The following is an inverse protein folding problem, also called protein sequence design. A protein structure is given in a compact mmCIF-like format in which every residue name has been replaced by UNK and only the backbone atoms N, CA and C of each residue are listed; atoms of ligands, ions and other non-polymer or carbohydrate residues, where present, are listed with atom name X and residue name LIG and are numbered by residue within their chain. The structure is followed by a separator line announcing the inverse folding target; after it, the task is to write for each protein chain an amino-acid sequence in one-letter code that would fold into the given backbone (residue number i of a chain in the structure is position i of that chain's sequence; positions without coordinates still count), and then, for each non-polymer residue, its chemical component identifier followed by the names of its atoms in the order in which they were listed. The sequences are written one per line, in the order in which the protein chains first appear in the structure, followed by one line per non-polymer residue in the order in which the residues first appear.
data_IF_676311767882
#
_entry.id   IF_676311767882
#
_cell.length_a   1.000
_cell.length_b   1.000
_cell.length_c   1.000
_cell.angle_alpha   90.00
_cell.angle_beta   90.00
_cell.angle_gamma   90.00
#
_symmetry.space_group_name_H-M   'P 1'
#
loop_
_entity.id
_entity.type
_entity.pdbx_description
1 polymer ?
2 water ?
#
# COMPACT_ATOMS: atom_id res chain seq x y z
N UNK A 11 19.06 -1.35 -13.37
CA UNK A 11 18.76 -1.18 -11.92
C UNK A 11 17.41 -1.78 -11.55
N UNK A 12 16.85 -2.58 -12.45
CA UNK A 12 15.56 -3.22 -12.21
C UNK A 12 15.78 -4.37 -11.24
N UNK A 13 14.91 -4.47 -10.23
CA UNK A 13 15.02 -5.53 -9.23
C UNK A 13 13.68 -6.17 -8.90
N UNK A 14 13.74 -7.32 -8.24
CA UNK A 14 12.55 -8.03 -7.81
C UNK A 14 12.73 -8.41 -6.35
N UNK A 15 12.20 -7.60 -5.44
CA UNK A 15 12.30 -7.90 -4.02
C UNK A 15 11.20 -8.88 -3.65
N UNK A 16 11.58 -9.96 -2.98
CA UNK A 16 10.62 -10.98 -2.56
C UNK A 16 10.41 -10.78 -1.06
N UNK A 17 9.15 -10.74 -0.63
CA UNK A 17 8.88 -10.50 0.78
C UNK A 17 7.57 -11.06 1.31
N UNK A 18 7.51 -11.21 2.63
CA UNK A 18 6.30 -11.65 3.31
C UNK A 18 5.68 -10.32 3.72
N UNK A 19 4.35 -10.24 3.72
CA UNK A 19 3.70 -9.00 4.11
C UNK A 19 2.39 -9.24 4.84
N UNK A 20 2.07 -8.32 5.74
CA UNK A 20 0.83 -8.38 6.49
C UNK A 20 0.38 -6.94 6.64
N UNK A 21 -0.90 -6.68 6.39
CA UNK A 21 -1.40 -5.33 6.54
C UNK A 21 -2.77 -5.43 7.23
N UNK A 22 -2.91 -4.73 8.35
CA UNK A 22 -4.13 -4.67 9.15
C UNK A 22 -4.53 -3.19 9.13
N UNK A 23 -5.69 -2.89 8.56
CA UNK A 23 -6.13 -1.51 8.44
C UNK A 23 -7.54 -1.22 8.95
N UNK A 24 -7.67 -0.10 9.66
CA UNK A 24 -8.96 0.34 10.19
C UNK A 24 -9.12 1.82 9.85
N UNK A 25 -10.18 2.15 9.13
CA UNK A 25 -10.44 3.54 8.77
C UNK A 25 -11.74 3.98 9.40
N UNK A 26 -11.71 5.12 10.09
CA UNK A 26 -12.88 5.67 10.75
C UNK A 26 -13.22 6.99 10.08
N UNK A 27 -14.47 7.14 9.66
CA UNK A 27 -14.90 8.35 8.98
C UNK A 27 -16.20 8.88 9.56
N UNK A 28 -16.43 10.18 9.38
CA UNK A 28 -17.64 10.82 9.87
C UNK A 28 -18.81 10.39 8.98
N UNK A 29 -18.50 10.08 7.73
CA UNK A 29 -19.51 9.63 6.78
C UNK A 29 -18.90 8.67 5.76
N UNK A 30 -19.73 7.79 5.18
CA UNK A 30 -19.28 6.80 4.19
C UNK A 30 -18.67 7.44 2.96
N UNK A 31 -17.51 6.94 2.54
CA UNK A 31 -16.83 7.45 1.36
C UNK A 31 -17.70 7.11 0.16
N UNK A 32 -17.87 8.06 -0.74
CA UNK A 32 -18.69 7.84 -1.92
C UNK A 32 -17.92 7.22 -3.10
N UNK A 33 -16.61 7.43 -3.14
CA UNK A 33 -15.79 6.89 -4.23
C UNK A 33 -14.46 6.34 -3.71
N UNK A 34 -13.81 5.48 -4.50
CA UNK A 34 -12.52 4.94 -4.08
C UNK A 34 -11.51 6.08 -3.94
N UNK A 35 -11.64 7.10 -4.78
CA UNK A 35 -10.74 8.24 -4.73
C UNK A 35 -10.75 8.86 -3.33
N UNK A 36 -11.92 8.87 -2.69
CA UNK A 36 -12.06 9.41 -1.34
C UNK A 36 -11.31 8.50 -0.38
N UNK A 37 -11.46 7.19 -0.57
CA UNK A 37 -10.78 6.22 0.28
C UNK A 37 -9.27 6.39 0.18
N UNK A 38 -8.76 6.50 -1.05
CA UNK A 38 -7.33 6.65 -1.27
C UNK A 38 -6.80 7.94 -0.64
N UNK A 39 -7.53 9.03 -0.84
CA UNK A 39 -7.12 10.31 -0.28
C UNK A 39 -6.95 10.17 1.24
N UNK A 40 -7.88 9.46 1.88
CA UNK A 40 -7.81 9.26 3.33
C UNK A 40 -6.67 8.34 3.75
N UNK A 41 -6.63 7.14 3.19
CA UNK A 41 -5.60 6.18 3.56
C UNK A 41 -4.18 6.69 3.34
N UNK A 42 -3.99 7.55 2.34
CA UNK A 42 -2.66 8.08 2.07
C UNK A 42 -2.10 8.97 3.19
N UNK A 43 -2.90 9.21 4.22
CA UNK A 43 -2.45 10.02 5.36
C UNK A 43 -1.66 9.14 6.33
N UNK A 44 -1.63 7.83 6.07
CA UNK A 44 -0.95 6.90 6.96
C UNK A 44 0.51 7.27 7.23
N UNK A 45 1.22 7.82 6.25
CA UNK A 45 2.61 8.18 6.50
C UNK A 45 2.90 9.66 6.69
N UNK A 46 1.92 10.41 7.19
CA UNK A 46 2.13 11.82 7.49
C UNK A 46 3.01 11.77 8.74
N UNK A 47 3.73 12.75 9.12
CA UNK A 47 4.94 12.66 9.93
C UNK A 47 5.33 11.19 10.03
N UNK A 48 6.05 10.71 9.03
CA UNK A 48 6.61 9.37 9.01
C UNK A 48 7.90 9.23 9.80
N UNK A 49 7.97 8.18 10.61
CA UNK A 49 9.16 7.89 11.41
C UNK A 49 9.45 6.39 11.41
N UNK A 50 8.87 5.68 10.44
CA UNK A 50 9.10 4.25 10.34
C UNK A 50 10.39 4.00 9.59
N UNK A 51 10.72 2.73 9.36
CA UNK A 51 11.95 2.40 8.63
C UNK A 51 11.92 3.06 7.25
N UNK A 52 12.92 3.91 7.00
CA UNK A 52 13.02 4.61 5.73
C UNK A 52 13.06 3.66 4.54
N UNK A 53 13.87 2.62 4.64
CA UNK A 53 13.97 1.67 3.55
C UNK A 53 12.67 0.95 3.24
N UNK A 54 11.80 0.83 4.23
CA UNK A 54 10.53 0.14 4.03
C UNK A 54 9.38 1.02 3.54
N UNK A 55 9.56 2.34 3.57
CA UNK A 55 8.48 3.24 3.17
C UNK A 55 7.85 2.95 1.81
N UNK A 56 8.67 2.72 0.78
CA UNK A 56 8.09 2.43 -0.54
C UNK A 56 7.16 1.23 -0.50
N UNK A 57 7.57 0.19 0.22
CA UNK A 57 6.78 -1.03 0.33
C UNK A 57 5.51 -0.83 1.17
N UNK A 58 5.64 -0.09 2.27
CA UNK A 58 4.49 0.20 3.12
C UNK A 58 3.47 0.99 2.29
N UNK A 59 3.94 1.90 1.45
CA UNK A 59 3.04 2.68 0.59
C UNK A 59 2.19 1.73 -0.25
N UNK A 60 2.84 0.72 -0.81
CA UNK A 60 2.16 -0.28 -1.63
C UNK A 60 1.12 -1.01 -0.80
N UNK A 61 1.53 -1.46 0.39
CA UNK A 61 0.64 -2.20 1.27
C UNK A 61 -0.56 -1.36 1.69
N UNK A 62 -0.34 -0.07 1.93
CA UNK A 62 -1.45 0.80 2.31
C UNK A 62 -2.41 0.91 1.13
N UNK A 63 -1.84 1.01 -0.06
CA UNK A 63 -2.60 1.10 -1.29
C UNK A 63 -3.41 -0.20 -1.45
N UNK A 64 -2.77 -1.34 -1.23
CA UNK A 64 -3.45 -2.63 -1.35
C UNK A 64 -4.59 -2.72 -0.34
N UNK A 65 -4.28 -2.43 0.91
CA UNK A 65 -5.30 -2.48 1.94
C UNK A 65 -6.48 -1.59 1.60
N UNK A 66 -6.20 -0.39 1.09
CA UNK A 66 -7.27 0.55 0.76
C UNK A 66 -8.20 -0.02 -0.30
N UNK A 67 -7.63 -0.81 -1.21
CA UNK A 67 -8.40 -1.41 -2.29
C UNK A 67 -9.33 -2.50 -1.78
N UNK A 68 -9.04 -3.03 -0.60
CA UNK A 68 -9.86 -4.10 -0.04
C UNK A 68 -10.63 -3.73 1.21
N UNK A 69 -10.78 -2.44 1.49
CA UNK A 69 -11.52 -2.01 2.67
C UNK A 69 -13.00 -2.33 2.57
N UNK A 70 -13.56 -2.86 3.65
CA UNK A 70 -14.98 -3.19 3.71
C UNK A 70 -15.62 -2.54 4.92
N UNK A 71 -16.78 -1.91 4.72
CA UNK A 71 -17.49 -1.27 5.82
C UNK A 71 -17.90 -2.37 6.80
N UNK A 72 -17.73 -2.12 8.09
CA UNK A 72 -18.09 -3.12 9.09
C UNK A 72 -19.59 -3.34 9.05
N UNK A 73 -20.02 -4.61 9.07
CA UNK A 73 -21.44 -4.96 9.04
C UNK A 73 -22.23 -4.21 10.11
N UNK A 74 -23.36 -3.63 9.71
CA UNK A 74 -24.21 -2.88 10.62
C UNK A 74 -23.38 -1.90 11.46
N UNK A 81 -19.47 7.48 12.54
CA UNK A 81 -19.67 6.09 12.93
C UNK A 81 -19.15 5.07 11.91
N UNK A 82 -19.26 5.38 10.60
CA UNK A 82 -18.77 4.41 9.61
C UNK A 82 -17.33 3.97 9.89
N UNK A 83 -17.11 2.67 9.82
CA UNK A 83 -15.82 2.08 10.10
C UNK A 83 -15.49 1.08 8.99
N UNK A 84 -14.23 1.04 8.57
CA UNK A 84 -13.80 0.14 7.52
C UNK A 84 -12.60 -0.69 7.97
N UNK A 85 -12.53 -1.93 7.48
CA UNK A 85 -11.44 -2.82 7.83
C UNK A 85 -10.91 -3.58 6.63
N UNK A 86 -9.63 -3.94 6.72
CA UNK A 86 -8.96 -4.70 5.68
C UNK A 86 -7.82 -5.43 6.37
N UNK A 87 -7.58 -6.66 5.95
CA UNK A 87 -6.51 -7.44 6.54
C UNK A 87 -5.88 -8.29 5.45
N UNK A 88 -4.65 -8.15 5.02
CA UNK A 88 -4.23 -8.86 3.81
C UNK A 88 -2.90 -9.53 4.15
N UNK A 89 -2.55 -10.73 3.69
CA UNK A 89 -1.35 -11.37 4.19
C UNK A 89 -0.86 -12.28 3.09
N UNK A 90 0.46 -12.42 2.96
CA UNK A 90 0.99 -13.29 1.94
C UNK A 90 2.44 -13.01 1.60
N UNK A 91 2.88 -13.56 0.47
CA UNK A 91 4.24 -13.38 -0.02
C UNK A 91 4.10 -12.85 -1.44
N UNK A 92 5.05 -12.04 -1.89
CA UNK A 92 4.98 -11.50 -3.24
C UNK A 92 6.29 -10.87 -3.67
N UNK A 93 6.40 -10.60 -4.96
CA UNK A 93 7.58 -9.96 -5.54
C UNK A 93 7.20 -8.54 -5.94
N UNK A 94 8.15 -7.62 -5.86
CA UNK A 94 7.90 -6.25 -6.28
C UNK A 94 8.96 -5.80 -7.26
N UNK A 95 8.57 -5.51 -8.51
CA UNK A 95 9.54 -5.06 -9.51
C UNK A 95 9.73 -3.56 -9.28
N UNK A 96 10.96 -3.11 -9.11
CA UNK A 96 11.21 -1.69 -8.89
C UNK A 96 12.61 -1.28 -9.31
N UNK A 97 12.85 0.03 -9.35
CA UNK A 97 14.14 0.58 -9.73
C UNK A 97 14.64 1.56 -8.67
N UNK A 98 14.53 1.19 -7.40
CA UNK A 98 14.96 2.06 -6.32
C UNK A 98 16.33 1.70 -5.76
N UNK A 99 16.99 0.74 -6.39
CA UNK A 99 18.30 0.32 -5.91
C UNK A 99 18.17 -0.84 -4.94
N UNK A 100 19.29 -1.31 -4.41
CA UNK A 100 19.27 -2.43 -3.47
C UNK A 100 18.55 -2.01 -2.21
N UNK A 101 17.67 -2.87 -1.72
CA UNK A 101 16.91 -2.58 -0.51
C UNK A 101 17.61 -3.17 0.71
N UNK A 102 17.78 -2.36 1.76
CA UNK A 102 18.43 -2.85 2.98
C UNK A 102 17.63 -4.03 3.52
N UNK A 103 18.27 -4.93 4.27
CA UNK A 103 17.53 -6.08 4.80
C UNK A 103 16.29 -5.62 5.56
N UNK A 104 15.22 -6.42 5.48
CA UNK A 104 13.98 -6.08 6.15
C UNK A 104 13.63 -7.13 7.19
N UNK A 105 13.66 -6.72 8.45
CA UNK A 105 13.38 -7.60 9.57
C UNK A 105 11.89 -7.72 9.85
N UNK A 106 11.51 -8.82 10.49
CA UNK A 106 10.11 -9.03 10.83
C UNK A 106 9.78 -8.27 12.12
N UNK A 107 9.66 -6.96 11.99
CA UNK A 107 9.33 -6.09 13.11
C UNK A 107 8.14 -5.25 12.67
N UNK A 108 6.96 -5.49 13.25
CA UNK A 108 5.74 -4.76 12.90
C UNK A 108 5.81 -3.27 13.26
N UNK A 109 5.27 -2.43 12.39
CA UNK A 109 5.25 -1.00 12.66
C UNK A 109 3.81 -0.53 12.59
N UNK A 110 3.51 0.53 13.33
CA UNK A 110 2.15 1.04 13.41
C UNK A 110 2.04 2.50 12.99
N UNK A 111 0.99 2.82 12.24
CA UNK A 111 0.79 4.17 11.75
C UNK A 111 -0.65 4.58 11.96
N UNK A 112 -0.85 5.53 12.87
CA UNK A 112 -2.18 6.02 13.21
C UNK A 112 -2.21 7.53 13.09
N UNK A 113 -2.92 8.01 12.07
CA UNK A 113 -3.00 9.43 11.78
C UNK A 113 -4.40 9.88 11.38
N UNK A 114 -4.69 11.18 11.54
CA UNK A 114 -5.99 11.74 11.19
C UNK A 114 -6.00 12.22 9.74
N UNK A 115 -7.18 12.40 9.17
CA UNK A 115 -7.29 12.91 7.81
C UNK A 115 -8.51 13.83 7.74
N UNK A 116 -8.46 14.79 6.83
CA UNK A 116 -9.56 15.72 6.63
C UNK A 116 -9.44 16.14 5.18
N UNK A 117 -10.26 15.51 4.34
CA UNK A 117 -10.20 15.74 2.91
C UNK A 117 -11.40 16.44 2.31
N UNK A 118 -12.18 17.12 3.15
CA UNK A 118 -13.35 17.83 2.66
C UNK A 118 -14.62 17.33 3.32
N UNK A 119 -15.39 16.53 2.59
CA UNK A 119 -16.62 15.99 3.14
C UNK A 119 -16.32 14.87 4.13
N UNK A 120 -15.08 14.38 4.11
CA UNK A 120 -14.70 13.29 5.00
C UNK A 120 -13.53 13.65 5.91
N UNK A 121 -13.62 13.20 7.16
CA UNK A 121 -12.57 13.42 8.13
C UNK A 121 -12.63 12.25 9.11
N UNK A 122 -11.49 11.89 9.66
CA UNK A 122 -11.46 10.78 10.59
C UNK A 122 -10.03 10.35 10.83
N UNK A 123 -9.82 9.04 10.91
CA UNK A 123 -8.48 8.53 11.14
C UNK A 123 -8.23 7.26 10.34
N UNK A 124 -6.95 6.92 10.20
CA UNK A 124 -6.55 5.70 9.53
C UNK A 124 -5.56 5.06 10.49
N UNK A 125 -5.71 3.76 10.70
CA UNK A 125 -4.82 3.04 11.60
C UNK A 125 -4.30 1.83 10.84
N UNK A 126 -2.99 1.79 10.63
CA UNK A 126 -2.38 0.68 9.91
C UNK A 126 -1.29 0.01 10.71
N UNK A 127 -1.37 -1.29 10.92
CA UNK A 127 -0.30 -2.06 11.47
C UNK A 127 0.30 -2.90 10.35
N UNK A 128 1.51 -2.75 9.86
CA UNK A 128 2.08 -3.49 8.75
C UNK A 128 3.38 -4.19 9.10
N UNK A 129 3.63 -5.28 8.38
CA UNK A 129 4.86 -6.02 8.57
C UNK A 129 5.36 -6.43 7.19
N UNK A 130 6.65 -6.26 6.97
CA UNK A 130 7.25 -6.67 5.71
C UNK A 130 8.68 -7.06 5.99
N UNK A 131 9.04 -8.27 5.59
CA UNK A 131 10.39 -8.76 5.80
C UNK A 131 10.76 -9.71 4.67
N UNK A 132 12.05 -9.74 4.35
CA UNK A 132 12.59 -10.55 3.27
C UNK A 132 12.11 -11.99 3.22
N UNK A 133 11.83 -12.46 2.01
CA UNK A 133 11.40 -13.84 1.78
C UNK A 133 12.43 -14.51 0.87
N UNK A 134 13.04 -15.57 1.37
CA UNK A 134 14.05 -16.30 0.62
C UNK A 134 13.54 -17.66 0.16
N UNK A 135 12.29 -17.95 0.49
CA UNK A 135 11.64 -19.21 0.15
C UNK A 135 11.91 -19.69 -1.27
N UNK A 136 12.33 -18.77 -2.14
CA UNK A 136 12.63 -19.09 -3.53
C UNK A 136 11.54 -19.92 -4.21
N UNK A 137 10.39 -20.03 -3.56
CA UNK A 137 9.26 -20.78 -4.12
C UNK A 137 8.31 -19.78 -4.78
N UNK A 138 7.64 -20.23 -5.84
CA UNK A 138 6.71 -19.39 -6.58
C UNK A 138 5.95 -18.40 -5.70
N UNK A 139 6.07 -17.12 -6.03
CA UNK A 139 5.39 -16.06 -5.30
C UNK A 139 4.79 -15.12 -6.34
N UNK A 140 3.51 -14.78 -6.19
CA UNK A 140 2.85 -13.89 -7.15
C UNK A 140 3.39 -12.47 -7.12
N UNK A 141 3.16 -11.73 -8.20
CA UNK A 141 3.61 -10.35 -8.28
C UNK A 141 2.63 -9.52 -7.46
N UNK A 142 3.16 -8.69 -6.57
CA UNK A 142 2.31 -7.86 -5.70
C UNK A 142 1.17 -7.18 -6.47
N UNK A 143 1.48 -6.67 -7.66
CA UNK A 143 0.49 -5.99 -8.49
C UNK A 143 -0.73 -6.85 -8.80
N UNK A 144 -0.54 -8.16 -8.88
CA UNK A 144 -1.65 -9.07 -9.19
C UNK A 144 -2.75 -9.07 -8.13
N UNK A 145 -2.44 -8.55 -6.95
CA UNK A 145 -3.44 -8.49 -5.88
C UNK A 145 -4.33 -7.26 -6.08
N UNK A 146 -3.96 -6.43 -7.05
CA UNK A 146 -4.74 -5.23 -7.36
C UNK A 146 -5.58 -5.46 -8.60
N UNK A 147 -6.90 -5.54 -8.43
CA UNK A 147 -7.79 -5.74 -9.56
C UNK A 147 -7.67 -4.54 -10.51
N UNK A 148 -7.42 -3.37 -9.93
CA UNK A 148 -7.29 -2.14 -10.71
C UNK A 148 -6.02 -2.04 -11.54
N UNK A 149 -5.07 -2.95 -11.32
CA UNK A 149 -3.82 -2.89 -12.07
C UNK A 149 -3.96 -3.23 -13.55
N UNK A 150 -5.11 -3.74 -13.96
CA UNK A 150 -5.30 -4.09 -15.36
C UNK A 150 -5.64 -2.90 -16.25
N UNK A 151 -5.66 -1.71 -15.67
CA UNK A 151 -5.94 -0.51 -16.44
C UNK A 151 -4.82 0.51 -16.32
N UNK A 152 -4.63 1.29 -17.38
CA UNK A 152 -3.58 2.30 -17.42
C UNK A 152 -3.70 3.34 -16.31
N UNK A 153 -4.92 3.62 -15.87
CA UNK A 153 -5.13 4.61 -14.82
C UNK A 153 -4.71 4.13 -13.44
N UNK A 154 -4.16 2.93 -13.37
CA UNK A 154 -3.67 2.38 -12.11
C UNK A 154 -2.54 3.34 -11.70
N UNK A 155 -1.99 4.01 -12.70
CA UNK A 155 -0.91 4.97 -12.53
C UNK A 155 -1.35 6.13 -11.63
N UNK A 156 -2.53 6.67 -11.93
CA UNK A 156 -3.08 7.78 -11.15
C UNK A 156 -3.35 7.38 -9.71
N UNK A 157 -3.93 6.20 -9.52
CA UNK A 157 -4.23 5.72 -8.17
C UNK A 157 -2.96 5.53 -7.34
N UNK A 158 -1.95 4.92 -7.95
CA UNK A 158 -0.69 4.69 -7.25
C UNK A 158 -0.04 6.00 -6.82
N UNK A 159 -0.19 7.03 -7.66
CA UNK A 159 0.38 8.34 -7.37
C UNK A 159 -0.33 9.02 -6.19
N UNK A 160 -1.54 8.58 -5.88
CA UNK A 160 -2.27 9.13 -4.74
C UNK A 160 -1.54 8.72 -3.46
N UNK A 161 -0.72 7.67 -3.55
CA UNK A 161 0.04 7.20 -2.40
C UNK A 161 1.51 7.60 -2.48
N UNK A 162 1.84 8.42 -3.47
CA UNK A 162 3.22 8.85 -3.64
C UNK A 162 4.06 7.83 -4.38
N UNK A 163 3.40 6.98 -5.16
CA UNK A 163 4.10 5.94 -5.91
C UNK A 163 4.11 6.22 -7.41
N UNK A 164 5.29 6.12 -8.03
CA UNK A 164 5.40 6.33 -9.46
C UNK A 164 5.60 4.96 -10.11
N UNK A 165 4.53 4.43 -10.71
CA UNK A 165 4.59 3.13 -11.37
C UNK A 165 4.50 3.28 -12.88
N UNK A 166 5.10 2.34 -13.61
CA UNK A 166 5.08 2.37 -15.07
C UNK A 166 5.08 0.92 -15.54
N UNK A 167 4.50 0.66 -16.71
CA UNK A 167 4.50 -0.70 -17.22
C UNK A 167 5.50 -0.87 -18.35
N UNK A 168 6.58 -1.59 -18.05
CA UNK A 168 7.66 -1.86 -18.99
C UNK A 168 7.24 -2.80 -20.12
N UNK A 169 8.22 -3.47 -20.71
CA UNK A 169 7.98 -4.41 -21.80
C UNK A 169 7.26 -5.64 -21.27
N UNK A 170 6.30 -6.14 -22.04
CA UNK A 170 5.53 -7.32 -21.64
C UNK A 170 4.65 -7.01 -20.44
N UNK A 171 3.98 -5.86 -20.48
CA UNK A 171 3.12 -5.46 -19.38
C UNK A 171 3.90 -5.41 -18.09
N UNK A 172 3.28 -5.88 -17.01
CA UNK A 172 3.93 -5.89 -15.70
C UNK A 172 4.31 -4.50 -15.21
N UNK A 173 3.71 -4.08 -14.10
CA UNK A 173 4.01 -2.78 -13.53
C UNK A 173 5.32 -2.82 -12.77
N UNK A 174 6.05 -1.70 -12.81
CA UNK A 174 7.32 -1.58 -12.11
C UNK A 174 7.30 -0.30 -11.27
N UNK A 175 7.66 -0.42 -10.00
CA UNK A 175 7.67 0.73 -9.11
C UNK A 175 8.96 1.47 -9.44
N UNK A 176 8.84 2.51 -10.24
CA UNK A 176 10.00 3.29 -10.63
C UNK A 176 10.62 4.01 -9.45
N UNK A 177 9.77 4.62 -8.62
CA UNK A 177 10.25 5.34 -7.45
C UNK A 177 9.11 6.00 -6.69
N UNK A 178 9.46 6.59 -5.55
CA UNK A 178 8.50 7.31 -4.74
C UNK A 178 8.59 8.74 -5.24
N UNK A 179 7.46 9.43 -5.27
CA UNK A 179 7.42 10.81 -5.75
C UNK A 179 8.12 11.80 -4.83
N UNK A 180 8.39 11.38 -3.59
CA UNK A 180 9.04 12.26 -2.62
C UNK A 180 10.01 11.51 -1.70
#
# INVERSE_FOLDING_TARGET
VDEMDTHDPHQLRYEKFFFTVKMTVRSNRPFRTYSDVAAAVSHWDHMYIGMAGKRPFYKILAFLGSSNLKATPAVLADQGQPEYHAHCEGRAYLPHRMGKTPPMLNVPEHFRRPFNIGLYKGTVELTMTIYDDESLEAAPMIWDHFNSSKFSDFREKALMFGLIVEKKASGAWVLDSVSHFK
#
